data_IF_092253639887
#
_entry.id   IF_092253639887
#
_cell.length_a   1.000
_cell.length_b   1.000
_cell.length_c   1.000
_cell.angle_alpha   90.00
_cell.angle_beta   90.00
_cell.angle_gamma   90.00
#
_symmetry.space_group_name_H-M   'P 1'
#
loop_
_entity.id
_entity.type
_entity.pdbx_description
1 polymer ?
#
# COMPACT_ATOMS: atom_id res chain seq x y z
N UNK A 1 14.93 20.70 -1.08
CA UNK A 1 14.11 19.56 -0.12
C UNK A 1 13.29 18.52 -1.05
N UNK A 2 13.47 17.23 -1.15
CA UNK A 2 13.13 16.06 -1.91
C UNK A 2 11.20 16.27 -0.85
N UNK A 3 10.80 16.26 -1.54
CA UNK A 3 9.08 15.78 -0.75
C UNK A 3 9.32 14.07 0.00
N UNK A 4 9.23 14.11 1.21
CA UNK A 4 8.88 13.05 1.56
C UNK A 4 8.10 12.14 0.93
N UNK A 5 8.70 10.87 0.10
CA UNK A 5 7.62 9.96 -0.50
C UNK A 5 6.55 9.66 0.04
N UNK A 6 5.23 9.51 -0.15
CA UNK A 6 3.76 9.40 0.75
C UNK A 6 3.94 8.15 -0.16
N UNK A 7 4.16 6.70 0.48
CA UNK A 7 3.82 5.69 -0.18
C UNK A 7 2.50 4.73 0.56
N UNK A 8 1.55 4.61 -0.10
CA UNK A 8 0.16 3.57 0.26
C UNK A 8 0.55 2.18 -0.43
N UNK A 9 0.86 1.34 0.59
CA UNK A 9 1.19 -0.47 0.40
C UNK A 9 0.02 -0.85 0.22
N UNK A 10 -0.86 -1.47 -0.92
CA UNK A 10 -2.26 -1.92 -1.34
C UNK A 10 -1.22 -3.66 -0.82
N UNK A 11 -2.15 -4.66 0.16
CA UNK A 11 -2.35 -5.63 -0.20
C UNK A 11 -3.14 -5.97 -0.65
N UNK A 12 -3.37 -6.94 -1.02
CA UNK A 12 -4.24 -7.61 -1.95
C UNK A 12 -4.75 -8.92 -0.92
N UNK A 13 -5.86 -9.19 -0.62
CA UNK A 13 -5.94 -10.24 0.48
C UNK A 13 -5.57 -11.68 -0.42
N UNK A 14 -5.08 -12.54 0.16
CA UNK A 14 -4.40 -13.74 -0.57
C UNK A 14 -3.32 -13.80 -1.24
N UNK A 15 -2.63 -12.64 -1.03
CA UNK A 15 -1.10 -12.42 -1.80
C UNK A 15 -0.05 -12.69 -0.23
N UNK A 16 1.00 -13.20 -0.07
CA UNK A 16 1.73 -13.41 1.54
C UNK A 16 1.90 -12.46 1.27
N UNK A 17 2.75 -11.32 2.39
CA UNK A 17 3.20 -10.16 2.84
C UNK A 17 4.37 -10.36 2.31
N UNK A 18 5.19 -9.31 1.60
CA UNK A 18 6.56 -9.01 1.45
C UNK A 18 7.12 -8.19 2.72
N UNK A 19 7.30 -9.27 3.78
CA UNK A 19 8.05 -9.04 5.15
C UNK A 19 8.83 -8.09 4.95
N UNK A 20 8.77 -6.89 5.86
CA UNK A 20 10.40 -5.43 5.91
C UNK A 20 9.91 -4.54 4.66
N UNK A 21 8.94 -4.72 3.81
CA UNK A 21 8.69 -3.62 2.23
C UNK A 21 8.61 -2.08 3.28
N UNK A 22 7.51 -2.07 4.02
CA UNK A 22 6.81 -0.90 4.71
C UNK A 22 8.01 -0.38 5.45
N UNK A 23 9.01 -1.10 6.10
CA UNK A 23 10.18 -0.67 7.27
C UNK A 23 11.13 -0.45 6.65
N UNK A 24 11.82 -0.84 5.48
CA UNK A 24 12.60 -0.22 4.30
C UNK A 24 12.13 0.91 3.62
N UNK A 25 10.94 1.58 3.20
CA UNK A 25 10.76 2.64 2.77
C UNK A 25 10.07 3.47 4.15
N UNK A 26 10.42 3.44 4.91
CA UNK A 26 10.27 4.13 5.94
C UNK A 26 12.05 4.71 6.67
N UNK A 27 12.41 3.28 6.41
CA UNK A 27 13.74 3.36 6.74
C UNK A 27 14.88 4.49 5.27
N UNK A 28 14.06 4.40 4.38
CA UNK A 28 14.63 5.41 3.04
C UNK A 28 13.71 6.37 3.07
N UNK A 29 12.96 7.08 4.06
CA UNK A 29 12.80 8.55 4.81
C UNK A 29 11.24 8.34 4.25
N UNK A 30 10.55 7.14 3.67
CA UNK A 30 9.05 7.67 2.91
C UNK A 30 8.21 7.87 4.14
N UNK A 31 6.99 8.31 3.89
CA UNK A 31 5.86 8.04 4.82
C UNK A 31 4.62 6.68 4.20
N UNK A 32 5.09 5.63 5.07
CA UNK A 32 4.23 4.78 4.67
C UNK A 32 2.97 4.49 5.33
N UNK A 33 2.04 4.13 4.44
CA UNK A 33 0.76 3.05 4.71
C UNK A 33 0.54 2.07 4.72
N UNK A 34 -0.22 1.51 4.95
CA UNK A 34 -0.46 -0.05 4.62
C UNK A 34 -1.57 -0.60 4.32
N UNK A 35 -2.74 -0.76 3.53
CA UNK A 35 -4.13 -0.63 3.22
C UNK A 35 -4.08 -2.19 3.09
N UNK A 36 -5.23 -3.23 3.33
CA UNK A 36 -5.52 -4.33 2.95
C UNK A 36 -7.14 -4.47 2.09
N UNK A 37 -6.55 -4.86 0.65
CA UNK A 37 -7.77 -4.82 -0.09
C UNK A 37 -8.53 -6.43 0.32
N UNK A 38 -9.87 -6.76 1.03
CA UNK A 38 -10.39 -7.32 1.28
C UNK A 38 -10.74 -8.63 -0.13
N UNK A 39 -11.23 -9.74 -0.65
CA UNK A 39 -11.63 -10.26 -1.45
C UNK A 39 -12.98 -10.66 -1.35
N UNK A 40 -13.75 -10.00 -1.58
CA UNK A 40 -15.09 -9.70 -2.46
C UNK A 40 -15.74 -8.49 -1.77
N UNK A 41 -17.13 -7.93 -3.29
CA UNK A 41 -17.81 -8.03 -2.69
C UNK A 41 -18.61 -6.87 -1.54
N UNK A 42 -17.34 -6.50 -0.23
CA UNK A 42 -17.94 -5.62 0.46
C UNK A 42 -17.70 -3.90 0.00
N UNK A 43 -18.73 -3.14 -0.30
CA UNK A 43 -18.47 -2.16 -0.63
C UNK A 43 -18.08 -0.97 0.61
N UNK A 44 -16.85 -0.33 -0.49
CA UNK A 44 -16.96 1.38 0.49
C UNK A 44 -15.70 1.25 1.14
N UNK A 45 -15.35 0.63 2.61
CA UNK A 45 -14.54 1.00 3.11
C UNK A 45 -13.08 1.06 3.39
N UNK A 46 -12.35 -0.39 2.40
CA UNK A 46 -11.04 0.06 2.08
C UNK A 46 -10.73 0.55 0.57
N UNK A 47 -12.01 0.97 -0.01
CA UNK A 47 -11.29 1.86 -1.44
C UNK A 47 -11.39 3.20 -1.07
N UNK A 48 -12.30 3.43 -0.18
CA UNK A 48 -12.41 5.09 0.23
C UNK A 48 -11.08 5.56 1.23
N UNK A 49 -10.43 4.51 1.84
CA UNK A 49 -9.24 4.77 2.61
C UNK A 49 -8.27 4.81 1.57
N UNK A 50 -8.13 3.98 0.16
CA UNK A 50 -7.50 4.15 -0.54
C UNK A 50 -7.22 5.52 -1.21
N UNK A 51 -8.42 5.85 -2.02
CA UNK A 51 -9.13 7.07 -2.55
C UNK A 51 -8.59 8.19 -1.42
N UNK A 52 -8.86 8.39 -0.65
CA UNK A 52 -8.74 9.40 0.90
C UNK A 52 -6.93 9.61 0.72
N UNK A 53 -6.49 8.42 1.20
CA UNK A 53 -4.96 8.29 1.13
C UNK A 53 -4.19 9.06 -0.59
N UNK A 54 -4.80 8.55 -1.94
CA UNK A 54 -4.47 9.32 -2.66
C UNK A 54 -4.72 10.62 -2.93
N UNK A 55 -5.83 11.50 -2.53
CA UNK A 55 -6.01 12.92 -2.15
C UNK A 55 -4.80 13.11 -1.14
N UNK A 56 -4.89 12.58 0.14
CA UNK A 56 -3.71 12.82 0.90
C UNK A 56 -2.08 13.30 0.47
N UNK A 57 -1.96 12.78 -1.12
CA UNK A 57 -1.07 12.72 -2.04
C UNK A 57 0.18 11.35 -1.50
N UNK A 58 -0.42 10.34 -1.15
CA UNK A 58 -0.05 9.07 -0.98
C UNK A 58 -0.16 8.39 -2.64
N UNK A 59 1.13 8.16 -2.92
CA UNK A 59 1.50 7.19 -4.29
C UNK A 59 1.06 5.48 -3.87
N UNK A 60 -0.25 5.26 -4.80
CA UNK A 60 -0.23 3.64 -3.96
C UNK A 60 0.63 2.74 -5.05
N UNK A 61 1.04 1.72 -4.32
CA UNK A 61 1.96 0.90 -4.40
C UNK A 61 1.39 -0.52 -4.65
N UNK A 62 1.01 -1.32 -5.11
CA UNK A 62 0.04 -2.72 -4.70
C UNK A 62 0.97 -3.54 -4.69
N UNK A 63 1.26 -4.47 -3.67
CA UNK A 63 2.26 -5.64 -3.66
C UNK A 63 1.27 -6.98 -4.32
N UNK A 64 2.17 -7.23 -5.57
CA UNK A 64 2.07 -8.49 -6.45
C UNK A 64 2.84 -9.66 -5.97
N UNK A 65 2.19 -10.72 -5.71
CA UNK A 65 2.30 -11.51 -5.59
C UNK A 65 4.14 -12.04 -6.66
N UNK A 66 5.39 -12.20 -6.06
CA UNK A 66 6.23 -12.59 -7.04
C UNK A 66 5.52 -13.79 -8.12
N UNK A 67 5.70 -13.07 -9.33
CA UNK A 67 5.52 -14.14 -10.24
C UNK A 67 6.04 -15.30 -10.39
N UNK A 68 5.71 -16.49 -10.39
CA UNK A 68 6.57 -17.98 -10.19
C UNK A 68 7.09 -18.13 -11.42
N UNK A 69 8.44 -17.84 -10.94
CA UNK A 69 9.42 -18.22 -12.10
C UNK A 69 9.59 -19.77 -12.80
#
# INVERSE_FOLDING_TARGET
>A
MSAAKRVVLVRPAGVPAVDGLGEALRDAGAQVRELELAPSGAPSADYAALLDAMEEGFMPVVLKAPADG
#
